data_IF_831003496592
#
_entry.id   IF_831003496592
#
_cell.length_a   1.000
_cell.length_b   1.000
_cell.length_c   1.000
_cell.angle_alpha   90.00
_cell.angle_beta   90.00
_cell.angle_gamma   90.00
#
_symmetry.space_group_name_H-M   'P 1'
#
loop_
_entity.id
_entity.type
_entity.pdbx_description
1 polymer ?
#
# COMPACT_ATOMS: atom_id res chain seq x y z
N UNK A 1 -20.11 -22.05 -12.85
CA UNK A 1 -19.73 -23.25 -12.73
C UNK A 1 -18.68 -23.22 -11.59
N UNK A 2 -17.24 -23.13 -11.70
CA UNK A 2 -15.90 -22.77 -10.91
C UNK A 2 -16.08 -21.64 -9.86
N UNK A 3 -16.90 -20.72 -9.83
CA UNK A 3 -17.30 -19.66 -8.61
C UNK A 3 -18.24 -20.32 -7.85
N UNK A 4 -19.00 -20.61 -8.46
CA UNK A 4 -20.57 -21.60 -7.88
C UNK A 4 -20.16 -22.50 -6.72
N UNK A 5 -19.46 -23.07 -7.25
CA UNK A 5 -18.82 -24.97 -6.08
C UNK A 5 -17.87 -24.13 -5.67
N UNK A 6 -16.63 -23.07 -5.79
CA UNK A 6 -16.19 -22.33 -4.53
C UNK A 6 -16.71 -21.71 -3.37
N UNK A 7 -18.05 -20.78 -4.03
CA UNK A 7 -19.13 -20.83 -3.10
C UNK A 7 -19.76 -21.52 -2.12
N UNK A 8 -20.29 -22.51 -2.80
CA UNK A 8 -20.93 -23.69 -2.35
C UNK A 8 -20.27 -24.31 -1.38
N UNK A 9 -18.58 -24.16 -0.98
CA UNK A 9 -18.12 -24.80 0.54
C UNK A 9 -18.20 -23.96 1.49
N UNK A 10 -18.69 -22.85 1.81
CA UNK A 10 -19.36 -21.94 2.68
C UNK A 10 -17.86 -21.17 3.06
N UNK A 11 -17.21 -20.44 1.71
CA UNK A 11 -16.62 -19.50 2.53
C UNK A 11 -17.24 -18.28 2.67
N UNK A 12 -16.29 -17.07 2.69
CA UNK A 12 -16.87 -16.03 3.66
C UNK A 12 -16.41 -14.85 2.23
N UNK A 13 -15.66 -15.24 1.45
CA UNK A 13 -15.51 -14.45 0.49
C UNK A 13 -14.85 -15.86 -1.15
N UNK A 14 -15.24 -14.90 -2.53
CA UNK A 14 -14.32 -16.15 -3.20
C UNK A 14 -13.10 -14.44 -4.19
N UNK A 15 -12.46 -14.87 -4.24
CA UNK A 15 -11.37 -13.90 -5.08
C UNK A 15 -11.84 -14.72 -6.80
N UNK A 16 -11.89 -13.59 -7.73
CA UNK A 16 -12.21 -13.82 -9.25
C UNK A 16 -10.58 -13.53 -9.84
N UNK A 17 -9.88 -13.92 -10.00
CA UNK A 17 -8.75 -13.07 -11.19
C UNK A 17 -9.70 -12.84 -12.79
N UNK A 18 -8.97 -11.25 -12.78
CA UNK A 18 -9.60 -10.44 -13.83
C UNK A 18 -8.33 -10.46 -14.38
N UNK A 19 -8.15 -11.02 -15.59
CA UNK A 19 -6.93 -11.02 -16.60
C UNK A 19 -7.08 -9.79 -17.34
N UNK A 20 -6.50 -8.97 -18.01
CA UNK A 20 -6.70 -8.27 -19.10
C UNK A 20 -7.74 -8.83 -20.47
N UNK A 21 -9.18 -8.33 -20.50
CA UNK A 21 -9.68 -8.90 -21.91
C UNK A 21 -11.01 -8.21 -21.96
N UNK A 22 -11.57 -8.19 -23.09
CA UNK A 22 -12.41 -7.18 -23.67
C UNK A 22 -13.91 -7.60 -22.82
N UNK A 23 -13.91 -8.85 -22.45
CA UNK A 23 -14.97 -9.61 -22.04
C UNK A 23 -14.80 -8.93 -20.09
N UNK A 24 -14.07 -8.86 -19.59
CA UNK A 24 -14.16 -8.18 -18.49
C UNK A 24 -16.11 -7.98 -17.85
N UNK A 25 -16.41 -6.93 -18.57
CA UNK A 25 -17.53 -6.10 -18.12
C UNK A 25 -18.78 -7.50 -17.94
N UNK A 26 -18.50 -8.51 -19.06
CA UNK A 26 -19.27 -9.59 -19.48
C UNK A 26 -19.31 -10.26 -18.46
N UNK A 27 -18.20 -10.67 -18.05
CA UNK A 27 -17.97 -11.56 -16.85
C UNK A 27 -18.63 -11.37 -15.44
N UNK A 28 -18.45 -9.97 -15.42
CA UNK A 28 -18.50 -9.04 -13.81
C UNK A 28 -19.94 -9.45 -13.95
N UNK A 29 -20.94 -9.01 -14.76
CA UNK A 29 -22.46 -9.25 -15.29
C UNK A 29 -22.32 -10.52 -14.62
N UNK A 30 -22.23 -11.48 -15.54
CA UNK A 30 -22.56 -12.81 -15.38
C UNK A 30 -22.18 -13.27 -13.75
N UNK A 31 -21.54 -13.17 -13.13
CA UNK A 31 -20.81 -13.19 -11.72
C UNK A 31 -22.23 -12.39 -10.79
N UNK A 32 -23.21 -11.48 -11.37
CA UNK A 32 -23.86 -10.60 -10.16
C UNK A 32 -24.60 -11.71 -9.53
N UNK A 33 -25.11 -12.58 -9.63
CA UNK A 33 -26.51 -13.40 -9.19
C UNK A 33 -25.52 -13.99 -8.16
N UNK A 34 -24.39 -14.27 -8.35
CA UNK A 34 -23.03 -14.51 -7.49
C UNK A 34 -23.05 -13.90 -6.20
N UNK A 35 -22.36 -12.67 -6.50
CA UNK A 35 -22.12 -11.39 -6.14
C UNK A 35 -23.09 -11.14 -4.86
N UNK A 36 -24.29 -10.88 -5.16
CA UNK A 36 -25.72 -10.97 -4.21
C UNK A 36 -25.77 -11.83 -3.19
N UNK A 37 -25.37 -13.04 -3.28
CA UNK A 37 -24.77 -13.92 -1.79
C UNK A 37 -23.68 -14.07 -1.51
N UNK A 38 -22.59 -13.95 -1.94
CA UNK A 38 -21.25 -14.24 -1.59
C UNK A 38 -19.85 -13.22 -1.81
N UNK A 39 -19.47 -12.49 -1.21
CA UNK A 39 -18.61 -11.45 -1.22
C UNK A 39 -17.75 -11.74 -2.26
N UNK A 40 -17.89 -11.55 -3.41
CA UNK A 40 -17.03 -11.44 -4.75
C UNK A 40 -15.42 -10.30 -4.37
N UNK A 41 -14.43 -10.58 -4.68
CA UNK A 41 -13.13 -9.78 -4.71
C UNK A 41 -12.61 -9.97 -6.25
N UNK A 42 -12.91 -8.68 -7.06
CA UNK A 42 -11.69 -8.56 -8.22
C UNK A 42 -10.74 -8.69 -7.84
N UNK A 43 -9.83 -9.70 -8.90
CA UNK A 43 -7.99 -9.72 -8.72
C UNK A 43 -7.50 -8.98 -9.76
N UNK A 44 -7.02 -7.60 -9.73
CA UNK A 44 -6.31 -7.20 -10.98
C UNK A 44 -4.75 -7.68 -10.90
N UNK A 45 -4.45 -7.61 -11.85
CA UNK A 45 -2.89 -8.11 -12.05
C UNK A 45 -2.35 -6.69 -12.38
N UNK A 46 -0.89 -6.53 -10.74
CA UNK A 46 -0.04 -5.30 -11.07
C UNK A 46 0.96 -5.30 -12.17
N UNK A 47 1.76 -6.51 -12.75
CA UNK A 47 2.39 -6.82 -13.93
C UNK A 47 1.94 -7.43 -15.18
N UNK A 48 0.23 -6.94 -15.36
CA UNK A 48 -0.33 -6.98 -16.38
C UNK A 48 -0.90 -5.85 -17.06
N UNK A 49 -0.26 -4.47 -16.30
CA UNK A 49 -0.82 -3.23 -17.16
C UNK A 49 -2.01 -3.03 -16.48
N UNK A 50 -2.97 -3.53 -15.03
CA UNK A 50 -4.22 -3.22 -14.72
C UNK A 50 -5.35 -2.17 -14.99
N UNK A 51 -6.29 -2.59 -15.80
CA UNK A 51 -6.99 -1.01 -16.16
C UNK A 51 -7.90 -0.54 -14.97
N UNK A 52 -8.05 0.25 -14.32
CA UNK A 52 -8.63 0.93 -13.33
C UNK A 52 -10.08 1.27 -13.67
N UNK A 53 -9.86 1.83 -14.99
CA UNK A 53 -11.92 2.29 -15.20
C UNK A 53 -12.49 1.64 -15.20
N UNK A 54 -11.94 -0.18 -14.96
CA UNK A 54 -12.79 -1.00 -14.23
C UNK A 54 -13.50 -1.02 -13.37
N UNK A 55 -12.95 -0.27 -12.08
CA UNK A 55 -13.44 -0.19 -11.21
C UNK A 55 -15.26 0.07 -10.51
N UNK A 56 -15.69 1.21 -11.88
CA UNK A 56 -17.21 1.42 -11.33
C UNK A 56 -17.82 -0.11 -11.99
N UNK A 57 -17.42 -0.65 -12.77
CA UNK A 57 -18.07 -1.61 -12.93
C UNK A 57 -17.93 -3.13 -12.08
N UNK A 58 -17.20 -3.52 -11.16
CA UNK A 58 -17.59 -4.24 -10.44
C UNK A 58 -18.21 -3.70 -9.67
N UNK A 59 -18.04 -2.60 -8.83
CA UNK A 59 -18.95 -1.75 -8.24
C UNK A 59 -20.63 -2.03 -8.07
N UNK A 60 -21.43 -1.64 -9.84
CA UNK A 60 -21.99 -2.22 -10.40
C UNK A 60 -23.40 -3.10 -10.29
N UNK A 61 -21.91 -4.12 -10.25
CA UNK A 61 -22.32 -5.51 -10.21
C UNK A 61 -22.23 -6.54 -9.18
N UNK A 62 -21.78 -5.65 -8.25
CA UNK A 62 -22.53 -6.15 -6.53
C UNK A 62 -20.88 -6.46 -6.30
N UNK A 63 -19.82 -6.09 -6.89
CA UNK A 63 -18.02 -6.58 -6.20
C UNK A 63 -18.51 -6.04 -4.50
N UNK A 64 -17.75 -7.14 -3.68
CA UNK A 64 -17.30 -6.76 -2.31
C UNK A 64 -16.04 -5.50 -2.13
N UNK A 65 -15.10 -5.80 -3.41
CA UNK A 65 -13.81 -5.56 -3.41
C UNK A 65 -12.66 -5.55 -4.57
N UNK A 66 -11.70 -4.88 -4.27
CA UNK A 66 -10.84 -4.81 -5.77
C UNK A 66 -9.41 -5.38 -4.92
N UNK A 67 -8.39 -6.09 -5.29
CA UNK A 67 -7.52 -6.60 -4.99
C UNK A 67 -6.59 -5.99 -6.20
N UNK A 68 -5.21 -5.69 -6.09
CA UNK A 68 -4.38 -5.75 -6.43
C UNK A 68 -3.41 -6.44 -6.62
N UNK A 69 -2.86 -7.74 -7.43
CA UNK A 69 -1.74 -8.88 -7.21
C UNK A 69 -1.00 -8.84 -8.00
N UNK A 70 0.02 -9.47 -8.29
CA UNK A 70 1.10 -10.27 -9.41
C UNK A 70 0.69 -11.45 -9.83
N UNK A 71 0.32 -11.73 -11.16
CA UNK A 71 0.41 -13.22 -11.98
C UNK A 71 1.15 -13.83 -11.85
N UNK A 72 2.26 -13.00 -12.81
CA UNK A 72 3.81 -13.96 -13.01
C UNK A 72 4.72 -14.11 -11.49
N UNK A 73 4.38 -15.35 -10.87
CA UNK A 73 5.39 -15.28 -9.61
C UNK A 73 6.59 -15.54 -9.88
N UNK A 74 7.59 -14.65 -9.65
CA UNK A 74 9.18 -14.71 -9.25
C UNK A 74 9.99 -13.15 -10.30
N UNK A 75 8.59 -13.10 -10.81
CA UNK A 75 8.96 -11.57 -11.96
C UNK A 75 8.91 -10.16 -11.19
N UNK A 76 9.07 -10.28 -9.94
CA UNK A 76 9.13 -8.80 -9.28
C UNK A 76 7.58 -8.91 -8.13
N UNK A 77 7.78 -7.46 -7.33
CA UNK A 77 6.99 -7.52 -6.88
C UNK A 77 5.80 -6.40 -6.69
N UNK A 78 4.96 -6.18 -6.13
CA UNK A 78 3.68 -5.06 -5.65
C UNK A 78 4.18 -3.79 -6.83
N UNK A 79 5.57 -3.13 -5.51
CA UNK A 79 5.84 -2.13 -5.88
C UNK A 79 6.94 -1.95 -7.25
N UNK A 80 7.11 -2.70 -7.88
CA UNK A 80 8.12 -2.70 -9.06
C UNK A 80 7.07 -2.38 -10.10
N UNK A 81 5.78 -3.26 -9.70
CA UNK A 81 4.83 -2.95 -11.16
C UNK A 81 3.80 -1.70 -10.85
N UNK A 82 3.51 -1.19 -9.24
CA UNK A 82 2.64 -0.11 -9.30
C UNK A 82 3.62 0.47 -8.14
N UNK A 83 4.09 1.66 -7.94
CA UNK A 83 4.94 2.43 -7.40
C UNK A 83 4.18 3.07 -6.38
N UNK A 84 4.74 3.41 -5.36
CA UNK A 84 3.87 4.13 -4.51
C UNK A 84 2.84 5.33 -5.07
N UNK A 85 3.55 6.21 -6.06
CA UNK A 85 2.69 7.22 -6.17
C UNK A 85 1.23 7.18 -7.37
N UNK A 86 1.44 5.53 -7.83
CA UNK A 86 0.20 5.49 -8.10
C UNK A 86 -0.38 4.35 -7.26
N UNK A 87 -0.36 4.62 -6.06
CA UNK A 87 -1.43 3.58 -5.39
C UNK A 87 -2.63 3.93 -4.98
N UNK A 88 -2.42 5.60 -4.33
CA UNK A 88 -3.57 6.29 -3.81
C UNK A 88 -4.57 6.09 -4.82
N UNK A 89 -4.16 6.69 -6.20
CA UNK A 89 -5.10 6.78 -7.02
C UNK A 89 -6.20 5.34 -7.48
N UNK A 90 -5.66 4.11 -7.29
CA UNK A 90 -6.32 3.00 -7.06
C UNK A 90 -7.19 2.92 -5.89
N UNK A 91 -6.33 3.23 -4.67
CA UNK A 91 -7.11 3.31 -3.24
C UNK A 91 -8.25 3.99 -3.12
N UNK A 92 -8.09 5.01 -3.25
CA UNK A 92 -9.12 6.59 -3.43
C UNK A 92 -10.54 6.28 -4.10
N UNK A 93 -10.02 5.46 -5.44
CA UNK A 93 -10.97 5.40 -5.94
C UNK A 93 -11.64 4.33 -6.06
N UNK A 94 -10.83 3.44 -6.09
CA UNK A 94 -11.95 2.27 -5.01
C UNK A 94 -12.98 2.26 -4.25
N UNK A 95 -11.96 2.65 -2.38
CA UNK A 95 -13.29 3.19 -1.95
C UNK A 95 -13.67 4.30 -2.31
N UNK A 96 -13.84 5.54 -2.65
CA UNK A 96 -15.29 6.15 -3.37
C UNK A 96 -16.04 5.57 -4.24
N UNK A 97 -16.13 4.08 -4.49
CA UNK A 97 -17.25 3.46 -5.21
C UNK A 97 -17.60 2.93 -4.01
N UNK A 98 -17.69 2.80 -2.76
CA UNK A 98 -17.86 1.67 -1.78
C UNK A 98 -17.43 0.32 -1.74
N UNK A 99 -16.15 -0.02 -2.60
CA UNK A 99 -15.46 -1.44 -2.52
C UNK A 99 -14.33 -1.28 -0.93
N UNK A 100 -14.34 -2.48 -0.75
CA UNK A 100 -13.06 -2.85 -0.42
C UNK A 100 -11.98 -2.74 -1.04
N UNK A 101 -11.03 -2.27 -0.78
CA UNK A 101 -9.24 -2.35 -0.98
C UNK A 101 -8.15 -3.29 -0.40
N UNK A 102 -7.86 -4.53 -1.35
CA UNK A 102 -6.68 -5.43 -1.04
C UNK A 102 -5.47 -4.77 -1.76
N UNK A 103 -4.36 -5.33 -1.31
CA UNK A 103 -3.09 -4.81 -1.54
C UNK A 103 -2.08 -6.53 -1.67
N UNK A 104 -1.36 -6.71 -2.62
CA UNK A 104 -0.84 -8.33 -2.82
C UNK A 104 0.30 -8.31 -3.33
N UNK A 105 0.65 -9.13 -3.51
CA UNK A 105 1.73 -9.25 -4.87
C UNK A 105 3.51 -9.35 -4.56
N UNK A 106 3.97 -11.05 -3.94
CA UNK A 106 5.25 -11.26 -3.07
C UNK A 106 5.18 -9.79 -1.90
N UNK A 107 4.55 -9.26 -1.48
CA UNK A 107 4.72 -8.73 0.13
C UNK A 107 6.03 -9.14 0.65
N UNK A 108 6.64 -8.52 1.65
CA UNK A 108 7.40 -8.96 2.69
C UNK A 108 7.25 -7.97 3.78
N UNK A 109 8.29 -7.64 5.20
CA UNK A 109 7.96 -7.11 6.04
C UNK A 109 7.89 -5.40 5.67
N UNK A 110 9.17 -5.53 4.69
CA UNK A 110 9.30 -3.90 5.01
C UNK A 110 7.93 -3.48 3.59
N UNK A 111 7.61 -3.95 3.24
CA UNK A 111 5.95 -2.80 2.53
C UNK A 111 5.13 -3.04 2.72
N UNK A 112 4.91 -3.49 4.03
CA UNK A 112 3.72 -3.36 4.99
C UNK A 112 3.79 -1.52 5.59
N UNK A 113 4.65 -0.88 6.39
CA UNK A 113 5.01 0.31 6.45
C UNK A 113 4.83 0.81 5.29
N UNK A 114 4.78 0.78 3.92
CA UNK A 114 4.90 1.53 2.87
C UNK A 114 3.79 1.69 2.47
N UNK A 115 2.58 0.84 2.96
CA UNK A 115 1.72 0.45 1.97
C UNK A 115 0.19 0.84 3.49
N UNK A 116 0.72 0.57 3.95
CA UNK A 116 -0.35 1.11 5.50
C UNK A 116 -0.67 2.87 5.37
N UNK A 117 -0.12 3.52 4.94
CA UNK A 117 -0.35 5.37 4.98
C UNK A 117 -1.62 5.09 4.02
N UNK A 118 -1.34 4.33 2.82
CA UNK A 118 -2.05 4.18 1.81
C UNK A 118 -3.83 4.02 2.10
N UNK A 119 -4.22 3.47 3.65
CA UNK A 119 -4.87 2.48 4.11
C UNK A 119 -5.69 1.27 3.13
N UNK A 120 -5.35 0.31 3.00
CA UNK A 120 -5.85 -0.74 2.14
C UNK A 120 -6.55 -1.35 3.09
N UNK A 121 -7.76 -2.01 2.80
CA UNK A 121 -8.52 -3.15 4.17
C UNK A 121 -8.05 -4.12 4.42
N UNK A 122 -6.96 -4.63 3.43
CA UNK A 122 -6.06 -5.50 3.78
C UNK A 122 -4.66 -5.66 2.87
N UNK A 123 -3.92 -6.65 3.14
CA UNK A 123 -2.91 -6.91 3.01
C UNK A 123 -2.65 -8.50 2.46
N UNK A 124 -1.80 -8.69 0.96
CA UNK A 124 -1.66 -10.34 0.94
C UNK A 124 -0.81 -11.12 0.74
N UNK A 125 -0.33 -11.42 1.85
CA UNK A 125 0.92 -12.54 2.20
C UNK A 125 0.56 -13.57 1.67
N UNK A 126 1.64 -14.57 0.76
CA UNK A 126 2.24 -15.98 0.78
C UNK A 126 3.21 -16.08 1.25
N UNK A 127 4.33 -15.71 0.30
CA UNK A 127 6.34 -16.10 0.56
C UNK A 127 6.44 -15.18 2.32
N UNK A 128 6.44 -14.38 2.30
CA UNK A 128 6.72 -14.12 3.84
C UNK A 128 6.08 -14.83 4.99
N UNK A 129 5.13 -15.66 4.92
CA UNK A 129 4.59 -16.34 5.67
C UNK A 129 5.18 -17.74 5.37
N UNK A 130 5.92 -18.01 4.97
CA UNK A 130 6.56 -19.17 4.61
C UNK A 130 8.05 -19.56 5.09
N UNK A 131 8.75 -18.85 5.95
CA UNK A 131 10.00 -18.37 6.67
C UNK A 131 10.63 -18.45 4.95
N UNK A 132 12.24 -19.37 5.23
CA UNK A 132 12.91 -19.56 4.33
C UNK A 132 12.63 -20.50 3.80
N UNK A 133 11.63 -21.28 3.50
CA UNK A 133 11.41 -22.69 3.02
C UNK A 133 10.65 -22.49 1.63
N UNK A 134 10.40 -20.78 1.29
CA UNK A 134 9.66 -20.70 0.11
C UNK A 134 8.29 -20.73 -0.13
N UNK A 135 7.26 -20.18 -1.06
CA UNK A 135 6.45 -19.69 -1.19
C UNK A 135 5.50 -21.15 -0.94
N UNK A 136 5.71 -22.36 -1.39
CA UNK A 136 5.11 -23.20 -1.79
C UNK A 136 5.59 -24.31 -0.11
N UNK A 137 5.99 -24.10 0.88
CA UNK A 137 5.88 -24.42 2.14
C UNK A 137 4.64 -24.40 2.70
N UNK A 138 4.27 -25.22 4.01
CA UNK A 138 4.07 -24.60 5.06
C UNK A 138 3.66 -23.17 5.64
N UNK A 139 2.28 -23.04 6.33
CA UNK A 139 2.87 -21.30 6.61
C UNK A 139 3.52 -21.87 8.09
N UNK A 140 4.43 -20.74 8.44
CA UNK A 140 5.30 -21.31 9.34
C UNK A 140 4.18 -19.68 10.91
N UNK A 141 3.88 -20.11 11.90
CA UNK A 141 2.95 -19.45 13.24
C UNK A 141 4.11 -18.16 13.17
N UNK A 142 5.58 -18.62 13.45
CA UNK A 142 6.62 -17.10 13.78
C UNK A 142 6.59 -16.20 12.16
N UNK A 143 6.34 -16.90 11.44
CA UNK A 143 6.48 -15.54 10.33
C UNK A 143 4.96 -14.82 10.48
N UNK A 144 4.14 -15.80 10.59
CA UNK A 144 2.76 -14.87 10.54
C UNK A 144 2.87 -13.74 12.06
N UNK A 145 3.22 -14.09 12.87
CA UNK A 145 3.42 -12.84 14.26
C UNK A 145 4.25 -11.98 13.99
N UNK A 146 5.55 -12.38 13.23
CA UNK A 146 6.07 -11.32 12.57
C UNK A 146 5.34 -10.31 11.56
N UNK A 147 4.63 -10.50 10.47
CA UNK A 147 3.91 -10.21 9.46
C UNK A 147 3.23 -9.32 10.33
N UNK A 148 2.23 -9.86 11.33
CA UNK A 148 1.11 -9.56 12.17
C UNK A 148 1.82 -8.21 13.32
N UNK A 149 2.72 -8.28 13.87
CA UNK A 149 3.47 -7.16 14.60
C UNK A 149 3.64 -5.57 13.98
N UNK A 150 3.87 -6.00 12.55
CA UNK A 150 4.15 -4.63 11.93
C UNK A 150 2.81 -3.81 11.47
N UNK A 151 1.65 -4.62 11.91
CA UNK A 151 0.18 -4.28 11.64
C UNK A 151 0.02 -3.40 13.07
N UNK A 152 -0.83 -2.08 12.98
CA UNK A 152 -1.43 -1.83 13.89
C UNK A 152 -2.71 -2.84 14.35
N UNK A 153 -3.35 -2.91 15.56
CA UNK A 153 -4.45 -3.56 15.96
C UNK A 153 -5.10 -2.36 15.79
N UNK A 154 -6.52 -2.50 15.07
CA UNK A 154 -8.09 -1.69 15.20
C UNK A 154 -7.59 -0.87 16.35
N UNK A 155 -7.66 0.09 16.91
CA UNK A 155 -8.49 0.90 17.90
C UNK A 155 -9.57 0.86 17.81
N UNK A 156 -10.50 -0.01 18.73
CA UNK A 156 -11.94 0.31 18.89
C UNK A 156 -12.25 1.52 19.48
N UNK A 157 -13.60 2.09 18.99
CA UNK A 157 -13.85 3.39 19.67
C UNK A 157 -13.79 4.71 18.98
N UNK A 158 -14.32 5.35 18.86
CA UNK A 158 -14.49 6.48 17.80
C UNK A 158 -14.33 8.38 18.53
N UNK A 159 -13.31 8.37 18.53
CA UNK A 159 -13.84 10.12 18.98
C UNK A 159 -12.67 10.80 17.96
N UNK A 160 -13.34 12.21 17.89
CA UNK A 160 -12.92 13.29 16.54
C UNK A 160 -11.57 14.09 17.14
N UNK A 161 -10.01 14.32 16.74
CA UNK A 161 -9.06 14.73 16.72
C UNK A 161 -8.08 13.18 16.89
N UNK A 162 -8.01 12.50 16.20
CA UNK A 162 -6.83 10.99 16.24
C UNK A 162 -5.39 10.93 15.51
N UNK A 163 -4.93 11.28 16.08
CA UNK A 163 -3.49 11.17 16.13
C UNK A 163 -3.34 9.82 14.89
N UNK A 164 -3.37 9.07 14.09
CA UNK A 164 -3.48 8.43 12.81
C UNK A 164 -2.45 6.82 13.56
N UNK A 165 -2.42 6.46 14.81
CA UNK A 165 -1.21 5.54 15.42
C UNK A 165 -1.13 4.55 14.44
N UNK A 166 -1.99 4.07 13.48
CA UNK A 166 -1.13 3.19 12.17
C UNK A 166 0.02 3.36 11.93
N UNK A 167 -0.44 5.57 11.07
CA UNK A 167 0.88 6.40 10.24
C UNK A 167 2.28 6.35 11.30
N UNK A 168 1.77 6.40 12.71
CA UNK A 168 2.86 6.20 13.45
C UNK A 168 3.22 5.11 13.82
N UNK A 169 2.89 3.91 14.36
CA UNK A 169 3.69 2.25 14.38
C UNK A 169 3.75 2.08 12.83
N UNK A 170 3.35 2.46 11.58
CA UNK A 170 4.50 2.34 10.14
C UNK A 170 5.87 3.16 10.57
N UNK A 171 5.33 4.50 11.03
CA UNK A 171 6.95 5.34 11.47
C UNK A 171 7.38 4.41 12.34
N UNK A 172 7.45 3.60 13.09
CA UNK A 172 8.27 3.22 14.24
C UNK A 172 7.67 3.22 15.67
N UNK A 173 6.55 4.06 15.71
CA UNK A 173 5.98 4.59 16.89
C UNK A 173 5.34 3.28 17.62
N UNK A 174 5.82 2.45 18.28
CA UNK A 174 4.79 2.04 19.01
C UNK A 174 4.75 2.23 21.06
N UNK A 175 3.99 2.09 21.50
CA UNK A 175 2.93 3.25 22.72
C UNK A 175 3.45 2.54 23.69
N UNK A 176 4.81 1.85 23.85
CA UNK A 176 5.48 1.62 24.40
C UNK A 176 6.95 1.62 24.43
N UNK A 177 7.03 2.99 23.83
CA UNK A 177 8.47 3.59 23.63
C UNK A 177 9.16 4.10 25.23
N UNK A 178 10.21 3.60 25.70
CA UNK A 178 11.12 3.60 26.89
C UNK A 178 11.05 5.32 26.74
N UNK A 179 11.01 6.19 27.24
CA UNK A 179 11.07 7.86 27.04
C UNK A 179 12.55 8.20 27.50
N UNK A 180 13.42 6.80 28.09
CA UNK A 180 14.74 7.21 28.54
C UNK A 180 15.62 6.66 26.89
N UNK A 181 15.01 5.99 26.00
CA UNK A 181 15.36 5.83 24.55
C UNK A 181 15.83 6.76 23.96
N UNK A 182 17.02 7.04 23.13
CA UNK A 182 17.15 8.41 22.20
C UNK A 182 16.55 8.54 20.78
N UNK A 183 17.45 9.13 19.99
CA UNK A 183 16.78 9.62 18.99
C UNK A 183 17.97 8.81 17.56
N UNK A 184 17.52 8.19 16.80
CA UNK A 184 17.90 8.18 15.70
C UNK A 184 18.48 8.98 14.57
N UNK A 185 19.04 9.49 14.06
CA UNK A 185 18.82 9.97 13.04
C UNK A 185 19.35 9.50 11.57
N UNK A 186 17.99 9.39 10.46
CA UNK A 186 18.00 9.19 8.89
C UNK A 186 18.43 9.77 8.21
N UNK A 187 19.10 9.71 7.00
CA UNK A 187 19.35 10.44 6.32
C UNK A 187 19.14 10.07 4.69
N UNK A 188 18.38 10.48 4.15
CA UNK A 188 18.14 10.27 2.89
C UNK A 188 19.13 11.32 2.07
N UNK A 189 19.84 11.18 1.36
CA UNK A 189 20.89 11.94 0.68
C UNK A 189 21.24 11.28 -1.25
N UNK A 190 21.08 12.54 -1.57
CA UNK A 190 21.21 12.54 -3.29
C UNK A 190 20.02 11.79 -3.89
N UNK A 191 18.93 11.60 -3.50
CA UNK A 191 17.68 11.24 -4.11
C UNK A 191 17.48 12.23 -5.00
N UNK A 192 17.50 12.06 -6.24
CA UNK A 192 17.26 12.88 -7.32
C UNK A 192 15.66 12.27 -8.10
N UNK A 193 14.85 13.05 -8.51
CA UNK A 193 13.39 13.08 -8.94
C UNK A 193 13.20 13.96 -10.15
N UNK A 194 12.57 13.18 -11.59
CA UNK A 194 12.51 14.35 -12.10
C UNK A 194 10.72 14.99 -11.86
N UNK A 195 10.24 16.20 -11.22
CA UNK A 195 9.61 17.19 -10.76
C UNK A 195 9.15 18.14 -11.88
N UNK A 196 7.48 18.11 -11.78
CA UNK A 196 6.95 19.53 -11.84
C UNK A 196 7.12 20.46 -11.31
N UNK A 197 8.35 21.42 -11.37
CA UNK A 197 8.45 22.65 -10.05
C UNK A 197 8.68 24.09 -11.07
N UNK A 198 8.38 25.03 -10.22
CA UNK A 198 8.98 26.15 -11.24
C UNK A 198 7.65 27.42 -10.78
N UNK A 199 8.26 28.35 -10.66
CA UNK A 199 7.71 29.66 -10.16
C UNK A 199 7.40 30.54 -11.75
N UNK A 200 7.83 29.95 -12.55
CA UNK A 200 7.80 30.80 -13.92
C UNK A 200 6.43 30.16 -15.10
N UNK A 201 5.50 30.45 -15.81
CA UNK A 201 4.60 29.83 -16.43
C UNK A 201 5.23 29.09 -17.63
N UNK A 202 6.48 29.42 -18.38
CA UNK A 202 7.23 28.54 -19.12
C UNK A 202 7.77 27.19 -18.32
N UNK A 203 7.75 26.69 -17.08
CA UNK A 203 8.43 26.13 -16.92
C UNK A 203 7.01 24.90 -16.09
N UNK A 204 5.79 25.35 -16.52
CA UNK A 204 4.69 24.49 -16.76
C UNK A 204 4.89 23.46 -17.31
N UNK A 205 4.38 22.30 -17.33
CA UNK A 205 4.62 21.07 -18.17
C UNK A 205 5.46 20.62 -18.37
N UNK A 206 6.81 20.86 -18.06
CA UNK A 206 8.15 20.47 -18.09
C UNK A 206 8.84 19.95 -16.11
N UNK A 207 9.14 18.87 -16.27
CA UNK A 207 10.21 18.35 -15.56
C UNK A 207 11.41 18.80 -15.30
N UNK A 208 11.98 19.33 -13.84
CA UNK A 208 13.14 18.94 -13.69
C UNK A 208 13.69 18.63 -12.97
N UNK A 209 15.10 18.06 -12.74
CA UNK A 209 15.96 17.31 -11.89
C UNK A 209 16.05 17.91 -10.32
N UNK A 210 15.12 17.33 -9.23
CA UNK A 210 15.36 17.87 -8.03
C UNK A 210 15.98 16.74 -7.02
N UNK A 211 17.05 17.29 -6.81
CA UNK A 211 17.61 16.48 -5.14
C UNK A 211 16.99 16.64 -3.84
N UNK A 212 16.81 15.66 -3.25
CA UNK A 212 15.83 15.23 -1.98
C UNK A 212 17.51 14.95 -1.13
N UNK A 213 17.63 16.15 0.13
CA UNK A 213 18.83 16.01 1.16
C UNK A 213 17.65 16.01 2.24
N UNK A 214 17.47 14.99 3.09
CA UNK A 214 16.30 14.72 3.89
C UNK A 214 16.88 14.31 5.31
N UNK A 215 17.07 15.03 6.61
CA UNK A 215 17.47 14.28 7.71
C UNK A 215 16.65 14.73 8.72
N UNK A 216 16.19 12.77 9.29
CA UNK A 216 14.56 13.35 10.16
C UNK A 216 15.58 12.43 11.53
N UNK A 217 15.19 13.20 12.82
CA UNK A 217 15.34 12.40 14.04
C UNK A 217 14.13 11.68 14.44
N UNK A 218 13.99 10.05 14.30
CA UNK A 218 13.01 9.56 15.01
C UNK A 218 13.58 8.96 16.05
N UNK A 219 12.26 8.72 17.39
CA UNK A 219 12.87 7.59 18.48
C UNK A 219 13.27 6.36 18.28
N UNK A 220 14.32 5.99 18.89
CA UNK A 220 14.68 5.05 19.14
C UNK A 220 13.57 3.66 19.79
N UNK A 221 13.33 2.63 18.99
CA UNK A 221 12.08 1.99 19.88
C UNK A 221 12.64 0.93 20.54
N UNK A 222 13.66 0.66 20.71
CA UNK A 222 15.05 -0.59 21.21
C UNK A 222 16.40 -0.07 20.97
N UNK A 223 17.44 -0.40 22.21
CA UNK A 223 18.47 -0.58 21.89
C UNK A 223 19.14 -1.38 20.90
N UNK A 224 18.35 -2.58 20.96
CA UNK A 224 18.69 -3.67 20.21
C UNK A 224 18.10 -4.54 19.30
N UNK A 225 17.95 -3.44 18.01
CA UNK A 225 17.05 -3.48 17.35
C UNK A 225 17.43 -5.12 16.50
N UNK A 226 16.64 -6.05 15.93
CA UNK A 226 16.59 -7.08 15.34
C UNK A 226 15.99 -7.25 14.50
N UNK A 227 15.27 -6.53 13.74
CA UNK A 227 14.12 -6.85 12.55
C UNK A 227 13.59 -5.48 12.52
N UNK A 228 12.66 -5.75 11.15
CA UNK A 228 12.10 -4.20 10.94
C UNK A 228 11.17 -3.74 11.55
N UNK A 229 10.58 -4.76 12.98
CA UNK A 229 9.64 -4.13 13.97
C UNK A 229 10.37 -2.65 14.72
N UNK A 230 12.04 -3.50 14.73
CA UNK A 230 12.85 -2.24 15.65
C UNK A 230 13.56 -0.70 14.74
N UNK A 231 13.11 -0.93 13.68
CA UNK A 231 13.54 0.24 12.89
C UNK A 231 12.45 0.97 12.21
N UNK A 232 12.87 2.41 12.10
CA UNK A 232 12.41 3.45 10.69
C UNK A 232 12.71 3.22 9.23
N UNK A 233 11.81 2.23 8.58
CA UNK A 233 12.41 2.51 6.80
C UNK A 233 12.44 3.86 6.53
N UNK A 234 13.54 4.20 5.60
CA UNK A 234 13.39 5.35 5.29
C UNK A 234 12.89 5.56 3.72
N UNK A 235 12.42 4.26 3.22
CA UNK A 235 11.20 4.11 1.98
C UNK A 235 10.28 4.70 2.22
N UNK A 236 9.45 5.26 3.88
CA UNK A 236 8.51 6.09 4.05
C UNK A 236 9.06 7.72 3.38
N UNK A 237 9.95 7.75 3.67
CA UNK A 237 10.59 9.02 3.45
C UNK A 237 10.44 9.38 1.77
N UNK A 238 10.83 8.16 1.14
CA UNK A 238 11.16 8.28 -0.40
C UNK A 238 9.81 8.17 -1.00
N UNK A 239 9.30 7.16 -0.47
CA UNK A 239 7.75 6.95 -1.32
C UNK A 239 6.66 8.36 -0.93
N UNK A 240 6.76 9.45 -0.11
CA UNK A 240 6.29 10.17 0.75
C UNK A 240 6.46 10.84 -0.24
N UNK A 241 8.10 11.47 -0.98
CA UNK A 241 8.69 12.39 -1.78
C UNK A 241 7.55 11.85 -3.27
N UNK A 242 7.80 10.99 -3.21
CA UNK A 242 7.40 10.28 -4.88
C UNK A 242 5.61 10.43 -4.94
N UNK A 243 4.91 10.51 -3.59
CA UNK A 243 3.39 10.77 -3.38
C UNK A 243 3.40 11.89 -4.17
N UNK A 244 4.37 13.05 -3.17
CA UNK A 244 4.30 14.20 -3.77
C UNK A 244 4.36 14.70 -4.63
N UNK A 245 5.47 14.38 -4.81
CA UNK A 245 5.46 14.75 -6.28
C UNK A 245 4.59 14.70 -7.54
N UNK A 246 3.72 13.71 -7.69
CA UNK A 246 3.37 12.85 -8.67
C UNK A 246 1.63 13.88 -8.67
N UNK A 247 1.26 14.46 -7.52
CA UNK A 247 0.53 15.46 -7.43
C UNK A 247 0.00 16.68 -8.41
N UNK A 248 0.94 16.76 -9.22
CA UNK A 248 1.47 17.71 -10.53
C UNK A 248 2.67 19.14 -10.17
N UNK A 249 2.20 19.76 -10.76
CA UNK A 249 3.20 20.95 -10.53
C UNK A 249 3.32 21.93 -9.38
N UNK A 250 4.35 21.78 -8.96
CA UNK A 250 4.48 22.71 -7.46
C UNK A 250 5.31 24.10 -8.16
N UNK A 251 4.44 25.62 -7.33
CA UNK A 251 5.47 25.98 -7.66
C UNK A 251 6.92 26.93 -7.08
N UNK A 252 6.71 26.45 -5.85
CA UNK A 252 7.78 27.19 -4.89
C UNK A 252 8.68 25.46 -4.16
N UNK A 253 10.04 25.95 -4.88
CA UNK A 253 10.95 24.65 -3.44
C UNK A 253 10.16 24.79 -2.14
N UNK A 254 9.91 25.75 -1.42
CA UNK A 254 9.89 25.72 -0.27
C UNK A 254 8.16 25.41 0.23
N UNK A 255 7.36 25.19 -1.08
CA UNK A 255 6.54 24.83 -0.77
C UNK A 255 6.63 23.37 -0.17
N UNK A 256 7.05 22.51 -1.77
CA UNK A 256 7.76 21.42 -1.68
C UNK A 256 8.45 20.86 -0.26
N UNK A 257 9.09 21.63 0.26
CA UNK A 257 9.92 21.11 1.15
C UNK A 257 9.09 21.28 2.49
N UNK A 258 8.24 21.98 2.59
CA UNK A 258 7.47 21.95 3.62
C UNK A 258 6.23 20.67 3.65
N UNK A 259 5.95 20.22 2.79
CA UNK A 259 4.94 19.28 2.43
C UNK A 259 5.61 18.07 2.47
N UNK A 260 7.12 18.10 2.12
CA UNK A 260 7.70 16.48 2.33
C UNK A 260 8.18 16.85 3.83
N UNK A 261 8.34 17.82 4.85
CA UNK A 261 8.41 17.92 6.27
C UNK A 261 7.19 17.54 6.92
N UNK A 262 6.18 17.91 6.22
CA UNK A 262 4.88 18.07 7.28
C UNK A 262 4.44 15.97 6.98
N UNK A 263 4.85 15.61 5.33
CA UNK A 263 4.79 14.22 5.38
C UNK A 263 5.40 13.35 6.33
N UNK A 264 6.72 13.79 6.63
CA UNK A 264 7.66 12.99 7.69
C UNK A 264 7.18 13.17 9.03
N UNK A 265 6.94 14.62 9.35
CA UNK A 265 6.43 14.47 10.77
C UNK A 265 5.36 14.13 11.03
N UNK A 266 4.39 13.75 10.49
CA UNK A 266 2.83 13.83 10.71
C UNK A 266 2.07 12.72 10.01
#
# INVERSE_FOLDING_TARGET
IKADEIAATGVDSVQIGCFPSANISACAQALEPLAARTKLIAVLFADLAPDFELLPIFARHRFHGVMVDTAQKGKGRLLDHLPPERIPGFVDRTKSLGLMVGLSGSLEAPDIPRLLPFAPDFLGFRGALCGHSGRTSSISAEAVSQIRELIPAESGTGGQSSIDYRLLAARGYSPDTDPTLGTDRIFVRDFVLPVQIGAYSFEHGHTQKVRFDVAADVLQITDHPEDMRHVFSYDIIMDGIRTIVARGHIQLSEALAEQVAAHVLE
#
